data_IF_209070684210
#
_entry.id   IF_209070684210
#
_cell.length_a   1.000
_cell.length_b   1.000
_cell.length_c   1.000
_cell.angle_alpha   90.00
_cell.angle_beta   90.00
_cell.angle_gamma   90.00
#
_symmetry.space_group_name_H-M   'P 1'
#
loop_
_entity.id
_entity.type
_entity.pdbx_description
1 polymer ?
#
# COMPACT_ATOMS: atom_id res chain seq x y z
N UNK A 1 47.86 42.04 7.70
CA UNK A 1 48.03 40.83 7.16
C UNK A 1 46.98 39.68 8.18
N UNK A 2 45.54 39.61 7.01
CA UNK A 2 44.92 39.20 7.83
C UNK A 2 45.05 37.54 7.88
N UNK A 3 45.30 37.18 9.03
CA UNK A 3 45.60 35.13 8.96
C UNK A 3 44.66 34.57 8.11
N UNK A 4 45.07 34.07 6.80
CA UNK A 4 44.48 33.22 6.00
C UNK A 4 44.46 31.95 6.51
N UNK A 5 44.62 31.22 7.57
CA UNK A 5 44.36 30.28 8.06
C UNK A 5 44.08 29.96 9.52
N UNK A 6 43.48 31.14 10.04
CA UNK A 6 43.12 31.32 11.89
C UNK A 6 41.75 30.47 11.47
N UNK A 7 40.81 30.43 12.31
CA UNK A 7 39.65 29.83 12.92
C UNK A 7 38.02 31.32 12.49
N UNK A 8 38.60 32.27 12.75
CA UNK A 8 38.23 32.98 11.38
C UNK A 8 38.44 33.38 10.26
N UNK A 9 39.06 32.94 9.08
CA UNK A 9 39.57 33.10 8.20
C UNK A 9 38.17 32.92 7.53
N UNK A 10 37.97 33.12 6.29
CA UNK A 10 36.39 33.53 5.13
C UNK A 10 36.81 32.00 5.10
N UNK A 11 37.72 30.97 4.62
CA UNK A 11 37.71 29.47 4.24
C UNK A 11 37.16 28.85 5.27
N UNK A 12 37.31 29.53 6.86
CA UNK A 12 37.00 28.39 7.88
C UNK A 12 35.18 28.46 7.93
N UNK A 13 35.04 29.79 7.58
CA UNK A 13 33.77 30.27 7.79
C UNK A 13 32.81 29.47 6.87
N UNK A 14 33.29 29.94 5.52
CA UNK A 14 32.53 29.07 4.41
C UNK A 14 32.19 27.24 4.82
N UNK A 15 33.60 27.04 5.08
CA UNK A 15 33.52 25.64 5.24
C UNK A 15 32.23 25.11 6.45
N UNK A 16 32.24 25.99 7.42
CA UNK A 16 31.65 25.89 8.69
C UNK A 16 30.05 26.16 8.06
N UNK A 17 29.86 26.57 7.50
CA UNK A 17 28.31 27.47 6.48
C UNK A 17 27.85 26.13 6.46
N UNK A 18 29.03 25.87 5.07
CA UNK A 18 28.56 24.58 4.69
C UNK A 18 28.41 23.13 5.33
N UNK A 19 29.22 22.58 6.11
CA UNK A 19 28.42 21.50 7.41
C UNK A 19 27.49 21.92 7.56
N UNK A 20 27.15 23.23 8.43
CA UNK A 20 25.89 23.28 8.36
C UNK A 20 24.46 23.11 8.09
N UNK A 21 24.90 23.77 6.48
CA UNK A 21 23.59 23.45 5.76
C UNK A 21 23.72 21.88 5.70
N UNK A 22 24.87 21.20 4.99
CA UNK A 22 24.35 19.79 4.50
C UNK A 22 24.03 18.89 5.75
N UNK A 23 24.30 19.39 7.04
CA UNK A 23 24.17 18.75 8.26
C UNK A 23 21.74 18.84 7.94
N UNK A 24 21.50 20.15 7.56
CA UNK A 24 19.95 20.41 7.83
C UNK A 24 18.96 20.29 6.41
N UNK A 25 20.23 19.98 5.62
CA UNK A 25 19.66 20.04 4.14
C UNK A 25 20.45 19.00 3.25
N UNK A 26 20.64 17.92 3.37
CA UNK A 26 21.77 16.69 2.97
C UNK A 26 21.61 17.09 1.56
N UNK A 27 22.48 16.95 0.40
CA UNK A 27 22.25 17.27 -0.62
C UNK A 27 22.07 15.40 -1.07
N UNK A 28 21.38 15.86 -1.81
CA UNK A 28 21.34 14.44 -3.27
C UNK A 28 22.17 13.89 -3.73
N UNK A 29 23.44 12.75 -3.43
CA UNK A 29 24.20 12.53 -3.40
C UNK A 29 23.59 11.30 -4.81
N UNK A 30 24.47 10.79 -5.77
CA UNK A 30 24.13 9.41 -6.19
C UNK A 30 23.95 8.01 -5.75
N UNK A 31 24.41 8.21 -4.19
CA UNK A 31 24.35 7.56 -3.44
C UNK A 31 22.95 6.98 -2.65
N UNK A 32 22.85 8.59 -1.99
CA UNK A 32 21.60 8.56 -1.56
C UNK A 32 20.12 8.53 -2.84
N UNK A 33 20.05 8.67 -3.67
CA UNK A 33 19.09 8.21 -5.22
C UNK A 33 19.12 7.07 -5.17
N UNK A 34 20.14 6.22 -5.30
CA UNK A 34 20.47 4.98 -5.36
C UNK A 34 19.59 4.11 -4.24
N UNK A 35 19.84 4.51 -2.94
CA UNK A 35 18.95 3.95 -1.96
C UNK A 35 17.74 4.27 -1.79
N UNK A 36 17.28 5.39 -2.26
CA UNK A 36 15.62 5.47 -2.50
C UNK A 36 14.93 5.06 -3.59
N UNK A 37 15.48 4.99 -4.44
CA UNK A 37 15.57 3.96 -5.69
C UNK A 37 14.98 2.42 -5.16
N UNK A 38 15.80 1.80 -4.55
CA UNK A 38 15.64 0.99 -3.53
C UNK A 38 14.71 0.59 -2.97
N UNK A 39 14.23 1.71 -2.13
CA UNK A 39 13.46 1.41 -0.94
C UNK A 39 12.07 1.42 -2.07
N UNK A 40 11.72 2.67 -2.83
CA UNK A 40 10.65 2.14 -4.06
C UNK A 40 10.39 1.11 -4.68
N UNK A 41 11.48 0.09 -4.82
CA UNK A 41 11.41 -0.73 -5.60
C UNK A 41 10.99 -1.87 -4.54
N UNK A 42 11.44 -1.65 -3.35
CA UNK A 42 10.97 -2.65 -2.80
C UNK A 42 9.74 -2.55 -2.45
N UNK A 43 9.37 -1.08 -1.60
CA UNK A 43 7.93 -1.09 -1.50
C UNK A 43 6.94 -1.43 -2.83
N UNK A 44 7.49 -1.55 -4.10
CA UNK A 44 6.51 -2.02 -5.54
C UNK A 44 5.98 -3.36 -4.68
N UNK A 45 7.51 -4.37 -4.52
CA UNK A 45 7.28 -5.61 -4.40
C UNK A 45 6.31 -6.43 -3.41
N UNK A 46 5.92 -5.17 -2.32
CA UNK A 46 5.36 -5.65 -1.01
C UNK A 46 4.03 -5.13 -1.14
N UNK A 47 3.39 -4.05 -1.97
CA UNK A 47 2.13 -4.09 -2.83
C UNK A 47 1.65 -4.84 -3.51
N UNK A 48 2.90 -5.28 -4.55
CA UNK A 48 2.10 -6.79 -5.01
C UNK A 48 1.87 -7.83 -4.26
N UNK A 49 2.56 -8.06 -3.80
CA UNK A 49 2.38 -9.26 -2.59
C UNK A 49 0.93 -8.99 -1.93
N UNK A 50 1.03 -7.83 -1.57
CA UNK A 50 -0.27 -7.64 -0.68
C UNK A 50 -1.83 -7.51 -1.96
N UNK A 51 -1.76 -7.37 -3.16
CA UNK A 51 -2.49 -7.15 -3.91
C UNK A 51 -2.58 -8.80 -4.67
N UNK A 52 -1.57 -9.65 -4.66
CA UNK A 52 -1.69 -11.15 -4.67
C UNK A 52 -2.17 -11.79 -3.60
N UNK A 53 -2.26 -11.59 -2.10
CA UNK A 53 -3.00 -12.34 -1.49
C UNK A 53 -4.72 -11.93 -0.99
N UNK A 54 -4.58 -10.54 -1.67
CA UNK A 54 -5.94 -10.09 -1.71
C UNK A 54 -6.88 -11.17 -2.74
N UNK A 55 -6.14 -10.80 -4.25
CA UNK A 55 -6.83 -12.16 -4.98
C UNK A 55 -7.07 -13.18 -4.83
N UNK A 56 -6.06 -14.17 -3.89
CA UNK A 56 -6.22 -15.72 -3.49
C UNK A 56 -7.68 -15.11 -2.28
N UNK A 57 -7.30 -14.21 -1.48
CA UNK A 57 -8.53 -14.72 -0.91
C UNK A 57 -10.44 -14.04 -1.39
N UNK A 58 -9.95 -13.45 -2.42
CA UNK A 58 -11.43 -13.05 -3.37
C UNK A 58 -11.61 -14.62 -4.28
N UNK A 59 -10.60 -15.10 -4.31
CA UNK A 59 -10.86 -16.83 -5.32
C UNK A 59 -11.34 -17.64 -3.88
N UNK A 60 -10.96 -17.63 -3.03
CA UNK A 60 -10.91 -18.33 -1.52
C UNK A 60 -12.63 -18.16 -1.47
N UNK A 61 -13.34 -16.89 -1.27
CA UNK A 61 -14.47 -16.57 -1.65
C UNK A 61 -15.07 -16.91 -2.31
N UNK A 62 -15.07 -16.74 -3.71
CA UNK A 62 -15.70 -17.43 -5.15
C UNK A 62 -15.90 -18.97 -4.69
N UNK A 63 -15.20 -19.32 -4.44
CA UNK A 63 -15.20 -21.01 -4.30
C UNK A 63 -16.19 -21.54 -3.35
N UNK A 64 -16.02 -20.65 -1.88
CA UNK A 64 -17.02 -21.03 -1.11
C UNK A 64 -18.36 -20.95 -1.16
N UNK A 65 -18.11 -19.77 -2.08
CA UNK A 65 -19.70 -19.28 -2.19
C UNK A 65 -20.44 -19.89 -2.91
N UNK A 66 -19.63 -20.82 -4.09
CA UNK A 66 -20.18 -21.45 -5.08
C UNK A 66 -21.07 -23.33 -4.64
N UNK A 67 -19.93 -23.32 -3.62
CA UNK A 67 -20.67 -24.39 -2.39
C UNK A 67 -21.62 -24.50 -1.43
N UNK A 68 -21.38 -23.43 -1.14
CA UNK A 68 -22.30 -22.75 0.48
C UNK A 68 -23.46 -22.08 0.22
N UNK A 69 -23.63 -20.91 -1.00
CA UNK A 69 -24.99 -21.05 -0.86
C UNK A 69 -25.99 -20.29 -1.94
N UNK A 70 -27.21 -20.36 -1.88
CA UNK A 70 -28.16 -20.59 -2.75
C UNK A 70 -28.41 -19.16 -3.98
N UNK A 71 -27.88 -18.23 -3.34
CA UNK A 71 -27.69 -17.44 -4.13
C UNK A 71 -27.21 -15.80 -3.48
N UNK A 72 -26.22 -14.83 -4.13
CA UNK A 72 -25.44 -13.67 -3.54
C UNK A 72 -26.23 -13.10 -2.82
N UNK A 73 -27.11 -12.76 -2.59
CA UNK A 73 -28.15 -12.16 -1.25
C UNK A 73 -28.30 -12.57 -0.03
N UNK A 74 -27.45 -14.66 0.34
CA UNK A 74 -27.21 -14.88 0.96
C UNK A 74 -25.60 -15.09 1.64
N UNK A 75 -24.75 -14.27 1.51
CA UNK A 75 -23.28 -14.52 1.36
C UNK A 75 -22.84 -14.32 2.78
N UNK A 76 -23.68 -13.78 3.84
CA UNK A 76 -22.55 -13.49 4.96
C UNK A 76 -22.06 -14.47 5.69
N UNK A 77 -22.87 -15.83 6.17
CA UNK A 77 -22.45 -16.89 6.43
C UNK A 77 -21.35 -17.42 5.54
N UNK A 78 -20.87 -17.22 4.60
CA UNK A 78 -19.80 -17.34 3.60
C UNK A 78 -18.59 -16.49 3.85
N UNK A 79 -19.07 -15.39 4.19
CA UNK A 79 -18.05 -14.56 4.29
C UNK A 79 -17.41 -14.15 5.85
N UNK A 80 -18.13 -14.67 6.94
CA UNK A 80 -17.38 -14.93 8.25
C UNK A 80 -16.93 -16.58 8.43
N UNK A 81 -17.03 -17.77 7.36
CA UNK A 81 -16.82 -18.81 7.17
C UNK A 81 -15.34 -17.99 6.56
N UNK A 82 -15.05 -17.65 5.43
CA UNK A 82 -13.81 -16.85 4.55
C UNK A 82 -13.00 -15.91 5.66
N UNK A 83 -13.97 -14.91 6.38
CA UNK A 83 -13.27 -14.41 7.22
C UNK A 83 -12.20 -15.61 8.23
N UNK A 84 -12.91 -16.28 9.23
CA UNK A 84 -12.00 -16.95 10.12
C UNK A 84 -11.39 -17.94 9.33
N UNK A 85 -11.32 -18.53 8.57
CA UNK A 85 -9.89 -19.55 8.06
C UNK A 85 -9.15 -18.44 7.68
N UNK A 86 -9.36 -16.64 7.02
CA UNK A 86 -8.12 -16.12 6.76
C UNK A 86 -7.32 -15.69 8.26
N UNK A 87 -8.66 -15.43 9.03
CA UNK A 87 -7.96 -15.00 10.33
C UNK A 87 -6.71 -16.23 11.09
N UNK A 88 -7.33 -17.53 11.02
CA UNK A 88 -6.86 -18.36 11.17
C UNK A 88 -5.17 -18.81 10.35
N UNK A 89 -5.12 -17.94 9.10
CA UNK A 89 -4.27 -18.53 8.49
C UNK A 89 -3.10 -17.36 8.67
N UNK A 90 -3.54 -16.43 8.61
CA UNK A 90 -2.77 -15.18 9.09
C UNK A 90 -2.34 -14.53 10.83
N UNK A 91 -2.85 -15.25 11.57
CA UNK A 91 -2.50 -15.62 12.76
C UNK A 91 -3.24 -14.12 13.04
N UNK A 92 -4.36 -13.39 12.65
CA UNK A 92 -4.71 -11.96 12.98
C UNK A 92 -6.09 -12.41 13.37
N UNK A 93 -6.90 -10.63 14.17
CA UNK A 93 -8.22 -10.53 14.60
C UNK A 93 -8.96 -10.76 13.47
N UNK A 94 -10.56 -11.66 13.59
CA UNK A 94 -11.36 -11.91 12.84
C UNK A 94 -11.58 -10.33 11.60
N UNK A 95 -12.27 -8.98 13.01
CA UNK A 95 -12.20 -7.89 12.42
C UNK A 95 -11.21 -7.89 11.37
N UNK A 96 -9.92 -8.15 11.08
CA UNK A 96 -8.96 -7.84 10.25
C UNK A 96 -8.95 -9.00 9.07
N UNK A 97 -9.67 -9.87 9.32
CA UNK A 97 -10.01 -10.99 8.42
C UNK A 97 -11.06 -10.43 7.28
N UNK A 98 -12.36 -9.85 8.08
CA UNK A 98 -13.21 -9.23 7.55
C UNK A 98 -13.17 -8.31 6.88
N UNK A 99 -12.63 -7.30 7.11
CA UNK A 99 -11.47 -6.17 6.22
C UNK A 99 -10.83 -6.90 5.28
N UNK A 100 -9.99 -7.73 5.27
CA UNK A 100 -9.52 -8.21 4.24
C UNK A 100 -9.91 -8.71 3.09
N UNK A 101 -11.18 -9.69 3.80
CA UNK A 101 -12.29 -10.01 2.65
C UNK A 101 -12.77 -9.20 1.82
N UNK A 102 -13.35 -7.87 2.88
CA UNK A 102 -14.02 -6.94 1.81
C UNK A 102 -13.19 -6.15 1.00
N UNK A 103 -11.63 -5.98 1.04
CA UNK A 103 -10.72 -5.29 0.15
C UNK A 103 -10.59 -6.00 -1.02
N UNK A 104 -10.86 -7.68 -0.71
CA UNK A 104 -10.66 -8.62 -2.03
C UNK A 104 -11.66 -8.66 -3.14
N UNK A 105 -12.98 -8.59 -2.18
CA UNK A 105 -14.44 -8.18 -2.93
C UNK A 105 -14.34 -6.97 -4.00
N UNK A 106 -13.97 -6.02 -3.04
CA UNK A 106 -13.73 -4.93 -3.99
C UNK A 106 -12.59 -4.89 -5.02
N UNK A 107 -11.53 -5.23 -4.86
CA UNK A 107 -10.60 -5.31 -6.03
C UNK A 107 -11.57 -6.64 -6.95
N UNK A 108 -12.26 -7.67 -6.90
CA UNK A 108 -11.96 -8.14 -7.68
C UNK A 108 -14.02 -7.54 -8.41
N UNK A 109 -14.85 -7.49 -7.67
CA UNK A 109 -15.93 -6.96 -7.99
C UNK A 109 -16.86 -5.78 -7.85
N UNK A 110 -16.20 -4.67 -7.56
CA UNK A 110 -16.43 -3.44 -7.40
C UNK A 110 -15.18 -2.22 -8.64
N UNK A 111 -14.02 -2.71 -8.34
CA UNK A 111 -13.16 -1.71 -8.77
C UNK A 111 -12.16 -1.76 -9.48
N UNK A 112 -12.38 -3.27 -10.51
CA UNK A 112 -11.38 -3.81 -11.21
C UNK A 112 -9.99 -3.31 -11.99
N UNK A 113 -10.63 -1.45 -12.00
CA UNK A 113 -9.47 -0.58 -12.81
C UNK A 113 -8.00 -0.50 -11.69
N UNK A 114 -8.67 0.21 -10.23
CA UNK A 114 -8.27 0.34 -9.25
C UNK A 114 -7.35 -0.65 -8.46
N UNK A 115 -8.31 -1.72 -8.85
CA UNK A 115 -7.48 -3.00 -8.65
C UNK A 115 -5.95 -3.28 -9.90
N UNK A 116 -6.11 -2.92 -10.86
CA UNK A 116 -4.69 -2.92 -11.87
C UNK A 116 -3.81 -2.53 -11.28
N UNK A 117 -4.07 -0.87 -11.15
CA UNK A 117 -2.67 -0.47 -10.59
C UNK A 117 -2.38 -0.52 -9.10
N UNK A 118 -3.27 -1.40 -8.61
CA UNK A 118 -2.57 -1.82 -7.34
C UNK A 118 -1.77 -3.35 -7.59
N UNK A 119 -2.19 -3.75 -8.18
CA UNK A 119 -1.40 -4.89 -8.58
C UNK A 119 0.14 -4.66 -9.65
N UNK A 120 -0.03 -3.48 -9.96
CA UNK A 120 1.30 -3.12 -10.60
C UNK A 120 2.23 -2.91 -9.38
N UNK A 121 1.46 -2.19 -8.01
CA UNK A 121 2.69 -2.45 -7.17
C UNK A 121 2.58 -0.17 -6.84
N UNK A 122 1.77 0.37 -7.93
CA UNK A 122 2.04 1.60 -7.87
C UNK A 122 1.23 2.34 -7.15
N UNK A 123 0.05 1.41 -6.19
CA UNK A 123 -0.34 2.27 -5.16
C UNK A 123 -0.25 1.46 -3.99
N UNK A 124 0.22 1.59 -2.94
CA UNK A 124 -0.15 1.27 -1.37
C UNK A 124 -1.37 0.52 -1.18
N UNK A 125 -1.36 -0.83 0.06
CA UNK A 125 -2.95 -1.09 0.72
C UNK A 125 -2.83 0.31 1.33
N UNK A 126 -2.54 1.00 1.44
CA UNK A 126 -3.36 1.87 2.61
C UNK A 126 -4.43 2.89 2.02
N UNK A 127 -3.93 3.37 0.45
CA UNK A 127 -4.35 4.08 -0.44
C UNK A 127 -5.36 3.32 -1.28
N UNK A 128 -5.75 1.69 -1.38
CA UNK A 128 -6.42 1.07 -2.08
C UNK A 128 -7.84 1.42 -0.97
N UNK A 129 -7.34 0.78 0.19
CA UNK A 129 -7.98 1.44 1.21
C UNK A 129 -9.07 2.21 1.56
N UNK A 130 -8.37 3.01 1.20
CA UNK A 130 -8.71 4.66 1.48
C UNK A 130 -9.85 4.73 0.17
N UNK A 131 -9.12 4.39 -1.37
CA UNK A 131 -9.99 4.62 -2.28
C UNK A 131 -11.56 3.71 -2.01
N UNK A 132 -11.07 2.62 -1.65
CA UNK A 132 -12.74 1.59 -1.39
C UNK A 132 -12.96 2.32 -0.30
N UNK A 133 -12.97 2.41 0.72
CA UNK A 133 -13.50 2.92 1.77
C UNK A 133 -14.31 4.39 1.19
N UNK A 134 -13.79 5.61 0.53
CA UNK A 134 -14.64 6.50 -0.15
C UNK A 134 -15.29 6.57 -0.91
N UNK A 135 -15.05 5.05 -1.96
CA UNK A 135 -16.52 4.85 -2.43
C UNK A 135 -17.66 3.95 -2.08
N UNK A 136 -17.25 3.05 -1.06
CA UNK A 136 -18.25 2.29 -0.77
C UNK A 136 -19.53 2.41 -1.18
N UNK A 137 -20.39 3.58 -0.74
CA UNK A 137 -21.43 3.94 -1.07
C UNK A 137 -21.84 4.62 -2.22
N UNK A 138 -21.30 4.52 -3.17
CA UNK A 138 -21.60 4.79 -4.69
C UNK A 138 -21.67 3.24 -4.90
N UNK A 139 -22.98 2.94 -5.99
CA UNK A 139 -23.40 1.67 -6.07
C UNK A 139 -23.90 1.45 -7.31
N UNK A 140 -23.62 2.56 -8.61
CA UNK A 140 -23.62 2.42 -9.44
C UNK A 140 -22.67 1.96 -10.22
N UNK A 141 -22.74 1.18 -10.92
CA UNK A 141 -21.52 0.05 -11.27
C UNK A 141 -21.19 0.79 -12.68
N UNK A 142 -22.05 1.49 -13.72
CA UNK A 142 -21.10 2.07 -15.12
C UNK A 142 -20.39 3.34 -14.11
N UNK A 143 -20.43 4.09 -13.61
CA UNK A 143 -19.66 5.24 -12.79
C UNK A 143 -18.28 4.23 -11.54
N UNK A 144 -18.53 3.25 -11.26
CA UNK A 144 -17.68 2.72 -10.54
C UNK A 144 -16.60 1.67 -11.78
N UNK A 145 -17.25 1.72 -13.18
CA UNK A 145 -16.79 0.73 -14.12
C UNK A 145 -15.92 1.99 -15.08
N UNK A 146 -16.37 3.68 -15.15
CA UNK A 146 -15.33 4.37 -15.40
C UNK A 146 -14.69 4.70 -15.41
#
# INVERSE_FOLDING_TARGET
>A
MFDATGPRSRAAVIAFFDELFERHYPSTTAESAELVDHICALARIQNRAAAAQLSVIGQLFGYRLSRCSDTEDWAIDTEEAVAAEVGAALRISQGLAAHRLRYARAMRERLPKVAAVFRTGDIDFRMFQTIVYRTDLITDRDVLAA
#
